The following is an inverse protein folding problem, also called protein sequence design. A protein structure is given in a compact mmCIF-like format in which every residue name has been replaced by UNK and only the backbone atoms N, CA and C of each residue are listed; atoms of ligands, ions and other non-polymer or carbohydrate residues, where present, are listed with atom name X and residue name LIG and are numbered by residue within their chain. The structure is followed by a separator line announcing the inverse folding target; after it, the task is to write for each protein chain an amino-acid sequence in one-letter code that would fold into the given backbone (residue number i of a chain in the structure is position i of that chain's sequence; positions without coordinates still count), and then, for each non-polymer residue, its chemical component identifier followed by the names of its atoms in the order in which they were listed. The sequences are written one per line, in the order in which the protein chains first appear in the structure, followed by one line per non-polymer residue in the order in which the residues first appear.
data_IF_853570091423
#
_entry.id   IF_853570091423
#
_cell.length_a   1.000
_cell.length_b   1.000
_cell.length_c   1.000
_cell.angle_alpha   90.00
_cell.angle_beta   90.00
_cell.angle_gamma   90.00
#
_symmetry.space_group_name_H-M   'P 1'
#
loop_
_entity.id
_entity.type
_entity.pdbx_description
1 polymer ?
#
# COMPACT_ATOMS: atom_id res chain seq x y z
N UNK A 1 2.93 9.83 1.97
CA UNK A 1 4.28 10.26 1.56
C UNK A 1 4.42 9.84 0.38
N UNK A 2 4.37 8.20 0.23
CA UNK A 2 4.03 7.33 -0.79
C UNK A 2 3.69 7.77 -1.63
N UNK A 3 2.70 7.45 -1.80
CA UNK A 3 1.50 7.99 -3.32
C UNK A 3 1.53 9.24 -3.53
N UNK A 4 1.97 10.83 -2.69
CA UNK A 4 2.22 11.64 -2.80
C UNK A 4 3.20 12.10 -4.25
N UNK A 5 4.33 11.27 -3.13
CA UNK A 5 5.37 10.92 -4.74
C UNK A 5 5.12 10.55 -6.15
N UNK A 6 4.51 9.54 -6.28
CA UNK A 6 4.09 8.97 -7.49
C UNK A 6 3.22 8.93 -7.97
N UNK A 7 2.41 10.00 -7.24
CA UNK A 7 1.26 11.18 -8.54
C UNK A 7 2.25 11.78 -8.84
N UNK A 8 3.26 12.95 -8.26
CA UNK A 8 3.55 13.94 -8.26
C UNK A 8 4.82 13.63 -9.18
N UNK A 9 5.40 12.60 -9.08
CA UNK A 9 6.44 12.18 -10.44
C UNK A 9 6.00 11.51 -11.61
N UNK A 10 5.10 10.90 -11.47
CA UNK A 10 3.84 10.58 -12.64
C UNK A 10 3.70 12.52 -13.62
N UNK A 11 3.48 13.06 -12.91
CA UNK A 11 3.13 14.21 -13.84
C UNK A 11 4.50 14.94 -14.11
N UNK A 12 5.76 14.84 -13.43
CA UNK A 12 6.69 15.69 -13.92
C UNK A 12 7.26 14.69 -15.10
N UNK A 13 7.31 13.53 -15.11
CA UNK A 13 7.38 12.79 -15.91
C UNK A 13 6.77 12.60 -17.36
N UNK A 14 5.21 12.93 -17.23
CA UNK A 14 4.29 12.88 -18.15
C UNK A 14 3.96 11.56 -18.86
N UNK A 15 4.42 10.44 -17.27
CA UNK A 15 3.46 9.52 -17.35
C UNK A 15 1.76 9.63 -17.48
N UNK A 16 1.47 8.55 -18.21
CA UNK A 16 0.10 8.03 -18.20
C UNK A 16 -0.33 7.33 -16.69
N UNK A 17 -1.53 7.49 -16.43
CA UNK A 17 -2.26 7.22 -15.03
C UNK A 17 -1.56 5.67 -14.88
N UNK A 18 -2.36 4.47 -16.61
CA UNK A 18 -2.04 3.39 -16.18
C UNK A 18 -0.76 2.83 -16.22
N UNK A 19 0.25 4.03 -17.27
CA UNK A 19 1.88 3.81 -16.94
C UNK A 19 2.46 3.72 -15.17
N UNK A 20 1.68 4.74 -14.53
CA UNK A 20 2.32 5.17 -13.38
C UNK A 20 1.67 3.59 -12.39
N UNK A 21 0.47 3.35 -12.75
CA UNK A 21 -0.13 2.11 -11.97
C UNK A 21 0.55 1.12 -12.01
N UNK A 22 0.65 0.93 -13.56
CA UNK A 22 1.52 -0.46 -13.92
C UNK A 22 2.77 -0.77 -13.01
N UNK A 23 3.29 0.57 -12.73
CA UNK A 23 4.86 0.59 -11.96
C UNK A 23 4.67 0.58 -10.56
N UNK A 24 3.56 1.39 -10.52
CA UNK A 24 3.60 1.63 -8.48
C UNK A 24 2.45 0.63 -8.22
N UNK A 25 2.67 -0.56 -8.54
CA UNK A 25 1.77 -2.17 -8.01
C UNK A 25 2.99 -3.03 -7.94
N UNK A 26 2.48 -4.45 -7.96
CA UNK A 26 3.16 -5.43 -8.19
C UNK A 26 4.54 -5.36 -8.53
N UNK A 27 5.47 -4.70 -9.92
CA UNK A 27 6.82 -4.95 -9.67
C UNK A 27 7.12 -4.43 -8.42
N UNK A 28 6.48 -3.33 -7.58
CA UNK A 28 7.59 -2.62 -6.70
C UNK A 28 6.86 -3.62 -5.15
N UNK A 29 6.42 -4.14 -5.40
CA UNK A 29 5.68 -4.92 -4.26
C UNK A 29 4.44 -4.04 -3.27
N UNK A 30 3.79 -3.57 -4.23
CA UNK A 30 2.88 -2.62 -3.48
C UNK A 30 1.27 -3.05 -4.47
N UNK A 31 0.31 -3.31 -3.80
CA UNK A 31 -0.84 -3.58 -4.12
C UNK A 31 -1.63 -3.21 -5.56
N UNK A 32 -1.68 -3.84 -6.62
CA UNK A 32 -2.01 -4.14 -7.93
C UNK A 32 -2.67 -2.83 -8.51
N UNK A 33 -3.63 -2.16 -7.27
CA UNK A 33 -4.59 -1.11 -7.67
C UNK A 33 -3.49 0.39 -7.81
N UNK A 34 -1.92 0.90 -7.89
CA UNK A 34 -1.43 1.32 -8.30
C UNK A 34 -2.35 2.93 -7.30
N UNK A 35 -1.14 3.69 -7.73
CA UNK A 35 -1.88 5.27 -7.00
C UNK A 35 -2.82 5.89 -7.55
N UNK A 36 -2.99 6.14 -8.75
CA UNK A 36 -4.66 6.80 -9.21
C UNK A 36 -5.64 6.16 -8.99
N UNK A 37 -5.72 4.45 -9.40
CA UNK A 37 -6.80 3.54 -8.84
C UNK A 37 -6.66 3.59 -7.68
N UNK A 38 -5.55 4.30 -6.46
CA UNK A 38 -6.07 3.77 -4.98
C UNK A 38 -6.72 5.15 -4.50
N UNK A 39 -6.47 6.41 -5.39
CA UNK A 39 -6.85 7.60 -4.61
C UNK A 39 -8.52 7.60 -5.04
N UNK A 40 -8.96 6.94 -6.19
CA UNK A 40 -10.12 6.74 -7.03
C UNK A 40 -10.73 5.71 -5.94
N UNK A 41 -10.24 5.22 -5.24
CA UNK A 41 -10.59 3.94 -4.58
C UNK A 41 -11.14 4.48 -3.45
N UNK A 42 -10.37 4.95 -2.61
CA UNK A 42 -10.37 6.16 -1.31
C UNK A 42 -11.46 7.09 -1.21
N UNK A 43 -10.89 8.27 -2.44
CA UNK A 43 -11.75 9.41 -3.13
C UNK A 43 -10.84 10.40 -2.78
N UNK A 44 -10.63 10.68 -3.92
CA UNK A 44 -9.71 12.12 -4.06
C UNK A 44 -10.13 13.16 -3.47
N UNK A 45 -11.43 13.19 -3.21
CA UNK A 45 -11.38 14.79 -2.07
C UNK A 45 -11.21 14.15 -0.50
N UNK A 46 -10.90 13.09 0.51
CA UNK A 46 -10.37 12.83 0.96
C UNK A 46 -9.52 12.59 1.09
N UNK A 47 -8.41 12.24 0.34
CA UNK A 47 -6.99 12.43 0.17
C UNK A 47 -6.36 13.82 -0.02
N UNK A 48 -7.09 14.96 -0.72
CA UNK A 48 -7.30 16.04 -0.64
C UNK A 48 -7.06 16.90 0.75
N UNK A 49 -8.19 16.46 1.45
CA UNK A 49 -8.05 17.00 3.18
C UNK A 49 -7.52 16.12 3.90
N UNK A 50 -6.56 14.75 3.63
CA UNK A 50 -5.57 14.19 4.27
C UNK A 50 -4.10 15.14 4.50
N UNK A 51 -4.04 15.48 2.91
CA UNK A 51 -2.47 16.18 2.37
C UNK A 51 -2.97 17.40 3.22
N UNK A 52 -3.79 18.31 3.05
CA UNK A 52 -4.08 19.89 4.20
C UNK A 52 -3.54 19.61 5.20
N UNK A 53 -4.29 18.40 6.35
CA UNK A 53 -4.25 17.81 7.46
C UNK A 53 -3.04 17.61 7.45
N UNK A 54 -1.70 16.94 6.81
CA UNK A 54 -0.56 16.49 7.09
C UNK A 54 0.45 17.89 6.84
N UNK A 55 -0.08 18.90 5.74
CA UNK A 55 0.67 20.21 5.71
C UNK A 55 0.75 20.76 7.14
N UNK A 56 -0.39 21.23 7.58
CA UNK A 56 -0.91 21.74 8.97
C UNK A 56 -0.71 21.29 9.96
N UNK A 57 -0.07 19.81 10.32
CA UNK A 57 0.13 19.46 11.47
C UNK A 57 1.87 18.31 11.61
N UNK A 58 2.79 18.82 10.55
CA UNK A 58 3.46 18.00 10.10
C UNK A 58 4.67 19.39 10.41
N UNK A 59 5.81 19.16 10.84
CA UNK A 59 6.95 20.17 10.82
C UNK A 59 7.08 20.69 9.62
N UNK A 60 7.43 22.22 10.03
CA UNK A 60 8.15 22.86 8.35
C UNK A 60 9.06 22.48 7.88
N UNK A 61 10.23 21.77 9.04
CA UNK A 61 11.16 21.29 7.76
C UNK A 61 11.12 19.61 7.45
N UNK A 62 9.58 19.11 7.63
CA UNK A 62 9.22 17.65 7.51
C UNK A 62 9.28 17.43 6.16
N UNK A 63 10.05 16.63 5.18
CA UNK A 63 10.57 16.31 3.57
C UNK A 63 9.04 16.07 3.11
N UNK A 64 7.88 15.82 3.83
CA UNK A 64 6.67 15.91 2.96
C UNK A 64 6.34 17.14 2.65
N UNK A 65 6.68 18.13 3.10
CA UNK A 65 5.95 19.71 2.52
C UNK A 65 6.81 19.97 1.20
N UNK A 66 7.92 18.96 1.29
CA UNK A 66 8.36 19.37 -0.34
C UNK A 66 7.57 18.93 -1.55
N UNK A 67 7.09 17.72 -1.16
CA UNK A 67 6.14 16.51 -1.70
C UNK A 67 4.53 17.46 -1.91
N UNK A 68 3.95 17.78 -1.02
CA UNK A 68 2.93 18.25 -0.22
C UNK A 68 2.44 18.84 -1.35
N UNK A 69 2.23 19.09 -2.96
CA UNK A 69 1.77 20.61 -3.72
C UNK A 69 0.22 20.29 -4.43
N UNK A 70 -0.34 21.21 -4.13
CA UNK A 70 -2.06 21.26 -4.84
C UNK A 70 -1.81 21.08 -6.25
N UNK A 71 -2.37 20.23 -6.73
CA UNK A 71 -2.41 19.52 -7.91
C UNK A 71 -3.90 20.28 -8.98
N UNK A 72 -3.19 21.38 -9.69
CA UNK A 72 -4.68 21.68 -10.32
C UNK A 72 -5.71 20.91 -10.70
N UNK A 73 -5.44 19.50 -11.69
CA UNK A 73 -6.00 18.69 -11.81
C UNK A 73 -7.03 18.08 -10.75
N UNK A 74 -6.09 17.97 -9.82
CA UNK A 74 -6.94 17.35 -8.86
C UNK A 74 -8.00 18.25 -8.27
N UNK A 75 -7.89 19.31 -7.96
CA UNK A 75 -8.35 20.40 -7.02
C UNK A 75 -10.21 20.60 -8.69
N UNK A 76 -9.91 20.77 -9.56
CA UNK A 76 -10.94 20.62 -10.75
C UNK A 76 -11.73 19.29 -11.15
N UNK A 77 -10.81 18.04 -10.45
CA UNK A 77 -11.93 16.73 -10.33
C UNK A 77 -12.27 16.94 -8.57
N UNK A 78 -12.40 17.52 -7.94
CA UNK A 78 -13.07 17.27 -7.22
C UNK A 78 -14.47 18.93 -7.63
N UNK A 79 -13.97 19.75 -7.40
CA UNK A 79 -15.06 21.01 -7.63
C UNK A 79 -15.75 20.16 -8.95
N UNK A 80 -15.60 19.52 -9.89
CA UNK A 80 -16.69 19.07 -10.66
C UNK A 80 -17.50 17.33 -9.94
N UNK A 81 -17.18 16.98 -9.55
CA UNK A 81 -17.64 15.86 -8.67
C UNK A 81 -17.15 14.43 -8.85
N UNK A 82 -15.60 14.43 -9.53
CA UNK A 82 -15.06 13.71 -10.26
C UNK A 82 -14.51 13.17 -8.67
N UNK A 83 -14.93 12.55 -7.18
CA UNK A 83 -14.14 12.12 -6.10
C UNK A 83 -13.83 10.97 -6.40
N UNK A 84 -13.67 9.97 -7.54
CA UNK A 84 -13.04 8.50 -7.39
C UNK A 84 -14.34 7.90 -7.52
N UNK A 85 -14.85 6.69 -6.84
CA UNK A 85 -15.61 5.61 -6.91
C UNK A 85 -16.81 5.76 -6.60
N UNK A 86 -16.96 6.30 -5.65
CA UNK A 86 -17.73 6.96 -4.66
C UNK A 86 -18.61 8.34 -5.81
N UNK A 87 -18.13 8.72 -6.48
CA UNK A 87 -18.57 9.85 -7.73
C UNK A 87 -18.98 9.52 -8.94
N UNK A 88 -18.77 10.69 -9.48
CA UNK A 88 -18.91 10.47 -11.02
C UNK A 88 -18.27 9.35 -11.80
N UNK A 89 -16.48 9.04 -10.78
CA UNK A 89 -15.46 8.41 -11.65
C UNK A 89 -14.25 9.33 -10.59
N UNK A 90 -13.40 9.37 -11.48
CA UNK A 90 -11.69 9.68 -10.62
C UNK A 90 -10.85 10.17 -11.67
N UNK A 91 -9.53 9.74 -11.61
CA UNK A 91 -8.92 9.81 -12.46
C UNK A 91 -9.39 8.05 -13.35
N UNK A 92 -10.09 7.62 -13.02
CA UNK A 92 -10.55 6.67 -14.10
C UNK A 92 -12.05 6.87 -14.11
N UNK A 93 -12.75 6.35 -14.90
CA UNK A 93 -14.10 6.62 -15.31
C UNK A 93 -14.85 5.22 -15.89
N UNK A 94 -16.29 4.77 -15.43
CA UNK A 94 -17.23 3.83 -16.26
C UNK A 94 -17.83 5.03 -17.19
N UNK A 95 -17.31 4.82 -18.51
CA UNK A 95 -18.12 5.63 -19.61
C UNK A 95 -19.23 4.20 -20.16
N UNK A 96 -20.38 4.60 -20.61
CA UNK A 96 -21.05 4.03 -21.78
C UNK A 96 -20.97 4.85 -22.93
N UNK A 97 -21.04 3.78 -23.56
CA UNK A 97 -21.07 4.00 -25.29
C UNK A 97 -21.40 2.85 -25.86
N UNK A 98 -22.52 2.76 -26.98
CA UNK A 98 -23.25 1.94 -27.80
C UNK A 98 -23.57 0.96 -26.52
N UNK A 99 -24.40 0.75 -25.19
CA UNK A 99 -24.70 -0.01 -24.67
C UNK A 99 -23.22 -0.76 -24.03
N UNK A 100 -22.06 -0.28 -24.46
CA UNK A 100 -21.17 -1.17 -23.72
C UNK A 100 -20.09 0.15 -22.71
N UNK A 101 -19.66 -0.67 -22.05
CA UNK A 101 -19.08 -0.23 -20.41
C UNK A 101 -17.61 0.28 -20.94
N UNK A 102 -17.11 1.27 -21.35
CA UNK A 102 -15.67 1.51 -21.38
C UNK A 102 -15.21 1.90 -20.10
N UNK A 103 -14.33 1.47 -19.73
CA UNK A 103 -13.28 2.35 -18.72
C UNK A 103 -12.53 3.01 -19.35
N UNK A 104 -12.40 4.20 -18.97
CA UNK A 104 -11.21 5.63 -19.69
C UNK A 104 -10.65 6.08 -18.29
N UNK A 105 -9.29 6.14 -18.74
CA UNK A 105 -8.46 7.23 -17.83
C UNK A 105 -8.26 8.59 -18.20
N UNK A 106 -7.85 9.97 -17.60
CA UNK A 106 -7.76 10.78 -17.87
C UNK A 106 -6.78 11.09 -18.02
N UNK A 107 -5.87 12.12 -18.97
CA UNK A 107 -4.52 12.32 -19.62
C UNK A 107 -4.88 13.43 -18.52
N UNK A 108 -3.11 13.52 -17.70
CA UNK A 108 -2.42 14.67 -16.88
C UNK A 108 -2.40 15.54 -17.28
N UNK A 109 -2.37 15.99 -18.22
CA UNK A 109 -1.70 17.04 -18.99
C UNK A 109 -2.70 17.49 -19.72
N UNK A 110 -3.84 17.18 -19.85
CA UNK A 110 -5.16 18.15 -20.72
C UNK A 110 -6.30 18.06 -19.95
N UNK A 111 -6.37 16.99 -19.16
CA UNK A 111 -7.56 16.50 -18.49
C UNK A 111 -8.73 16.13 -19.41
N UNK A 112 -8.40 15.56 -20.29
CA UNK A 112 -9.73 14.90 -21.24
C UNK A 112 -9.47 13.16 -20.87
N UNK A 113 -10.46 12.67 -20.69
CA UNK A 113 -10.66 11.24 -20.51
C UNK A 113 -10.49 9.91 -22.04
N UNK A 114 -10.02 9.24 -22.24
CA UNK A 114 -9.44 8.55 -23.08
C UNK A 114 -10.04 6.78 -22.79
N UNK A 115 -10.55 6.17 -23.55
CA UNK A 115 -9.86 4.36 -23.60
C UNK A 115 -8.79 4.15 -22.62
N UNK A 116 -9.12 3.54 -21.37
CA UNK A 116 -7.78 2.96 -20.79
C UNK A 116 -7.13 1.77 -21.03
N UNK A 117 -5.83 1.98 -21.14
CA UNK A 117 -5.02 1.09 -21.74
C UNK A 117 -4.22 0.14 -20.77
N UNK A 118 -4.56 -0.92 -21.53
CA UNK A 118 -3.28 -2.18 -20.04
C UNK A 118 -1.98 -1.91 -20.51
N UNK A 119 -1.56 -1.43 -19.26
CA UNK A 119 0.29 -1.58 -19.62
C UNK A 119 0.70 -2.64 -19.39
N UNK A 120 1.28 -3.86 -19.73
CA UNK A 120 1.95 -5.11 -19.75
C UNK A 120 3.70 -4.54 -19.35
N UNK A 121 4.15 -4.92 -18.42
CA UNK A 121 5.86 -4.56 -17.74
C UNK A 121 6.30 -5.66 -18.15
N UNK A 122 6.06 -6.73 -18.71
CA UNK A 122 6.26 -7.89 -18.34
C UNK A 122 7.53 -8.14 -17.29
N UNK A 123 6.63 -7.81 -15.83
CA UNK A 123 6.78 -8.26 -14.84
C UNK A 123 5.69 -8.54 -13.76
N UNK A 124 5.66 -9.97 -13.75
CA UNK A 124 4.22 -10.49 -12.50
C UNK A 124 4.36 -10.46 -11.52
N UNK A 125 5.73 -10.50 -10.57
CA UNK A 125 6.05 -10.16 -9.47
C UNK A 125 7.07 -9.34 -9.05
N UNK A 126 7.27 -8.81 -7.59
CA UNK A 126 8.14 -8.49 -7.10
C UNK A 126 9.49 -8.26 -7.51
N UNK A 127 10.14 -7.59 -8.41
CA UNK A 127 11.41 -7.58 -8.62
C UNK A 127 11.78 -5.90 -8.46
N UNK A 128 12.29 -5.28 -8.28
CA UNK A 128 12.88 -4.63 -7.37
C UNK A 128 14.17 -3.97 -8.74
N UNK A 129 14.97 -5.01 -8.34
CA UNK A 129 16.51 -5.01 -9.21
C UNK A 129 16.12 -4.83 -11.14
N UNK A 130 15.43 -5.97 -11.37
CA UNK A 130 15.15 -5.66 -12.67
C UNK A 130 14.07 -4.41 -13.16
N UNK A 131 13.40 -3.72 -12.44
CA UNK A 131 12.96 -2.67 -12.74
C UNK A 131 13.34 -1.56 -12.28
N UNK A 132 13.89 -1.02 -11.20
CA UNK A 132 15.08 0.30 -11.07
C UNK A 132 16.06 0.02 -12.02
N UNK A 133 16.51 -0.59 -12.96
CA UNK A 133 17.56 -1.23 -13.49
C UNK A 133 17.06 -0.82 -15.34
N UNK A 134 15.84 -0.54 -15.38
CA UNK A 134 15.49 -0.76 -16.62
C UNK A 134 15.79 0.64 -17.35
N UNK A 135 16.17 0.54 -18.74
CA UNK A 135 16.79 2.37 -19.17
C UNK A 135 15.52 2.79 -19.74
N UNK A 136 14.55 2.75 -19.16
CA UNK A 136 13.52 3.41 -20.04
C UNK A 136 12.59 4.23 -18.94
N UNK A 137 11.65 5.12 -19.15
CA UNK A 137 11.02 6.27 -17.96
C UNK A 137 10.08 5.01 -17.19
N UNK A 138 9.93 4.05 -17.09
CA UNK A 138 9.22 3.37 -15.99
C UNK A 138 10.61 2.67 -14.97
N UNK A 139 11.74 2.51 -15.47
CA UNK A 139 12.98 2.16 -14.76
C UNK A 139 13.48 3.28 -14.33
N UNK A 140 13.03 5.16 -14.50
CA UNK A 140 13.77 5.94 -13.82
C UNK A 140 12.30 6.60 -12.91
N UNK A 141 11.44 6.07 -13.35
CA UNK A 141 10.01 6.74 -12.45
C UNK A 141 10.11 6.02 -11.22
N UNK A 142 10.42 4.61 -11.26
CA UNK A 142 10.82 3.45 -9.99
C UNK A 142 11.43 4.12 -9.43
N UNK A 143 12.67 4.12 -10.14
CA UNK A 143 14.31 4.39 -9.29
C UNK A 143 13.82 5.60 -8.22
N UNK A 144 13.40 6.64 -8.81
CA UNK A 144 12.93 8.23 -8.37
C UNK A 144 11.64 8.18 -6.72
N UNK A 145 10.75 6.90 -7.64
CA UNK A 145 10.07 7.06 -6.40
C UNK A 145 10.07 6.51 -4.87
N UNK A 146 11.19 4.65 -5.60
CA UNK A 146 11.34 3.77 -4.48
C UNK A 146 12.51 4.71 -3.59
N UNK A 147 13.87 5.76 -4.13
CA UNK A 147 14.25 6.34 -3.32
C UNK A 147 13.99 7.65 -2.91
N UNK A 148 12.85 8.16 -2.93
CA UNK A 148 12.16 8.92 -2.49
C UNK A 148 11.24 8.56 -0.62
N UNK A 149 11.03 7.33 -0.98
CA UNK A 149 10.30 6.87 -0.11
C UNK A 149 11.04 6.10 0.78
N UNK A 150 12.36 5.34 0.16
CA UNK A 150 13.53 5.22 1.51
C UNK A 150 14.01 6.38 1.95
N UNK A 151 14.41 7.31 1.55
CA UNK A 151 14.64 8.37 2.13
C UNK A 151 13.87 9.08 3.25
N UNK A 152 12.36 9.17 3.12
CA UNK A 152 11.66 9.87 3.70
C UNK A 152 11.78 8.93 4.99
N UNK A 153 11.26 7.43 4.97
CA UNK A 153 11.40 6.47 5.78
C UNK A 153 12.60 6.32 6.72
N UNK A 154 13.92 6.34 6.17
CA UNK A 154 14.88 6.57 6.76
C UNK A 154 14.95 7.78 7.82
N UNK A 155 14.27 9.26 7.18
CA UNK A 155 14.59 10.55 8.05
C UNK A 155 13.67 10.04 9.32
N UNK A 156 12.73 9.17 9.60
CA UNK A 156 12.08 9.10 10.80
C UNK A 156 12.47 8.47 11.82
N UNK A 157 13.69 8.00 11.30
CA UNK A 157 14.79 7.00 12.38
C UNK A 157 16.11 7.96 12.97
N UNK A 158 16.09 8.03 14.21
CA UNK A 158 15.21 7.77 15.46
C UNK A 158 13.80 8.25 15.75
N UNK A 159 13.73 9.38 14.78
CA UNK A 159 13.08 10.87 15.49
C UNK A 159 11.24 10.11 15.72
N UNK A 160 10.91 9.04 15.59
CA UNK A 160 9.73 7.93 15.56
C UNK A 160 9.51 6.98 16.16
N UNK A 161 11.03 6.21 15.62
CA UNK A 161 11.25 4.91 16.00
C UNK A 161 12.50 4.81 16.07
N UNK A 162 13.27 3.82 17.22
CA UNK A 162 14.61 3.41 16.99
C UNK A 162 14.52 2.46 16.30
N UNK A 163 13.54 1.54 15.88
CA UNK A 163 13.58 0.14 14.99
C UNK A 163 13.09 0.48 13.38
N UNK A 164 13.96 0.40 12.27
CA UNK A 164 13.29 1.13 11.28
C UNK A 164 12.76 -0.58 11.07
N UNK A 165 13.17 -1.78 11.34
CA UNK A 165 11.88 -2.93 11.38
C UNK A 165 10.68 -2.29 11.53
N UNK A 166 10.04 -1.53 12.29
CA UNK A 166 8.71 -1.19 12.89
C UNK A 166 8.42 -0.67 11.54
N UNK A 167 9.00 0.34 10.93
CA UNK A 167 8.66 1.22 9.70
C UNK A 167 7.93 0.34 8.74
N UNK A 168 9.11 -1.20 8.35
CA UNK A 168 8.76 -1.67 7.17
C UNK A 168 7.22 -2.73 7.71
N UNK A 169 7.34 -2.91 8.97
CA UNK A 169 6.24 -3.96 9.53
C UNK A 169 5.10 -2.88 9.38
N UNK A 170 5.17 -1.89 9.57
CA UNK A 170 3.55 -0.58 9.56
C UNK A 170 3.14 -0.57 7.73
N UNK A 171 4.37 -1.13 6.82
CA UNK A 171 3.65 -0.59 5.69
C UNK A 171 3.29 -1.93 5.12
N UNK A 172 4.04 -3.62 5.65
CA UNK A 172 3.42 -4.33 5.58
C UNK A 172 1.62 -5.11 6.07
N UNK A 173 1.77 -4.67 7.01
CA UNK A 173 0.53 -5.07 8.13
C UNK A 173 -0.45 -3.58 7.67
N UNK A 174 -0.33 -2.67 7.73
CA UNK A 174 -1.12 -1.63 7.25
C UNK A 174 -1.71 -1.47 5.61
N UNK A 175 -0.73 -1.86 5.05
CA UNK A 175 -1.34 -1.17 3.61
C UNK A 175 -0.76 -2.84 2.63
N UNK A 176 -0.35 -3.67 2.90
CA UNK A 176 -0.40 -5.11 2.45
C UNK A 176 1.05 -4.49 1.28
N UNK A 177 1.49 -4.06 1.73
CA UNK A 177 3.17 -4.28 1.34
C UNK A 177 3.81 -6.01 1.26
N UNK A 178 4.60 -6.24 0.05
CA UNK A 178 5.38 -7.33 0.04
C UNK A 178 6.75 -6.70 0.61
N UNK A 179 6.94 -5.99 0.67
CA UNK A 179 8.21 -5.49 1.24
C UNK A 179 8.61 -3.79 1.73
N UNK A 180 8.62 -3.47 3.33
CA UNK A 180 8.55 -1.84 3.65
C UNK A 180 10.23 -1.49 3.09
N UNK A 181 10.17 0.16 2.84
CA UNK A 181 11.20 0.75 2.86
C UNK A 181 12.61 0.33 2.70
N UNK A 182 13.00 -0.33 4.17
CA UNK A 182 14.34 -1.08 4.38
C UNK A 182 14.58 -2.31 3.97
N UNK A 183 13.31 -3.42 3.91
CA UNK A 183 13.60 -4.14 3.06
C UNK A 183 13.75 -4.24 1.59
N UNK A 184 13.24 -3.23 1.05
CA UNK A 184 13.48 -2.00 -0.59
C UNK A 184 15.11 -1.75 -0.65
N UNK A 185 15.59 -1.23 0.62
CA UNK A 185 16.58 -0.74 0.43
C UNK A 185 17.92 -1.85 0.41
N UNK A 186 17.57 -3.04 1.47
CA UNK A 186 18.61 -4.11 1.62
C UNK A 186 18.53 -5.03 -0.18
N UNK A 187 17.17 -5.44 -0.47
CA UNK A 187 17.30 -5.99 -2.18
C UNK A 187 18.24 -5.08 -2.95
N UNK A 188 17.71 -3.28 -2.88
CA UNK A 188 18.77 -2.85 -3.68
C UNK A 188 20.03 -2.89 -3.52
N UNK A 189 20.29 -3.76 -2.47
CA UNK A 189 22.14 -3.09 -2.00
C UNK A 189 22.68 -1.95 -1.52
N UNK A 190 23.19 -1.39 -0.61
CA UNK A 190 23.38 -0.50 -0.07
C UNK A 190 24.40 0.31 -0.73
N UNK A 191 25.29 -0.19 -1.46
CA UNK A 191 26.21 0.36 -1.95
C UNK A 191 25.47 0.86 -3.42
N UNK A 192 24.45 0.05 -4.17
CA UNK A 192 24.01 0.38 -5.37
C UNK A 192 23.19 1.48 -5.30
N UNK A 193 22.15 1.55 -4.05
CA UNK A 193 22.08 2.66 -3.14
C UNK A 193 22.26 4.29 -3.46
N UNK A 194 24.00 4.08 -2.80
CA UNK A 194 24.37 5.15 -2.61
C UNK A 194 25.28 5.59 -3.62
N UNK A 195 25.82 4.77 -4.41
CA UNK A 195 26.06 4.95 -6.03
C UNK A 195 24.94 5.76 -6.93
N UNK A 196 23.56 5.76 -6.57
CA UNK A 196 22.62 6.88 -7.46
C UNK A 196 21.74 7.91 -6.69
N UNK A 197 21.97 8.01 -5.31
CA UNK A 197 21.55 8.99 -4.98
C UNK A 197 22.37 10.43 -4.56
N UNK A 198 22.57 11.62 -5.04
CA UNK A 198 23.07 12.24 -4.51
C UNK A 198 22.95 13.25 -3.17
N UNK A 199 22.02 13.06 -2.45
CA UNK A 199 21.69 14.11 -1.10
C UNK A 199 20.73 13.16 -0.16
N UNK A 200 21.55 12.84 0.73
CA UNK A 200 21.02 12.54 2.01
C UNK A 200 21.64 13.16 3.47
N UNK A 201 21.96 14.40 3.40
CA UNK A 201 22.20 15.02 4.03
C UNK A 201 21.35 15.36 4.69
N UNK A 202 21.91 15.67 6.24
CA UNK A 202 20.89 15.93 7.71
C UNK A 202 19.71 14.30 7.68
N UNK A 203 19.72 12.92 7.04
CA UNK A 203 19.65 11.97 7.58
C UNK A 203 20.15 11.51 8.07
N UNK A 204 20.15 11.25 9.30
CA UNK A 204 21.32 10.55 10.79
C UNK A 204 21.49 8.85 9.79
N UNK A 205 20.61 8.29 9.74
CA UNK A 205 20.70 6.73 9.24
C UNK A 205 21.29 6.60 8.08
N UNK A 206 20.61 7.48 6.84
CA UNK A 206 21.86 7.00 5.56
C UNK A 206 22.96 7.51 5.80
N UNK A 207 23.11 8.78 6.35
CA UNK A 207 24.87 9.09 6.79
C UNK A 207 25.57 8.01 7.64
N UNK A 208 24.93 7.17 8.71
CA UNK A 208 25.81 6.54 9.12
C UNK A 208 25.99 5.25 8.43
N UNK A 209 24.67 4.74 8.20
CA UNK A 209 24.97 3.37 6.80
C UNK A 209 25.67 3.74 5.57
N UNK A 210 25.92 4.97 5.55
CA UNK A 210 27.29 5.38 3.97
C UNK A 210 28.20 5.09 4.53
N UNK A 211 28.94 5.76 5.78
CA UNK A 211 29.84 5.25 6.45
C UNK A 211 30.35 4.04 6.51
N UNK A 212 29.36 2.85 6.62
CA UNK A 212 30.00 1.20 7.28
C UNK A 212 29.81 0.45 5.79
N UNK A 213 28.53 1.10 5.05
CA UNK A 213 28.43 0.13 3.87
C UNK A 213 28.24 -1.04 4.51
N UNK A 214 27.63 -1.14 5.24
CA UNK A 214 27.10 -2.74 5.86
C UNK A 214 26.06 -2.82 4.77
N UNK A 215 26.02 -3.99 3.93
CA UNK A 215 24.91 -4.69 3.18
C UNK A 215 24.26 -5.62 3.92
N UNK A 216 25.15 -5.67 5.13
CA UNK A 216 24.00 -6.79 5.92
C UNK A 216 23.15 -5.96 7.16
N UNK A 217 22.91 -4.67 7.25
CA UNK A 217 22.31 -3.83 8.28
C UNK A 217 20.81 -4.34 8.32
N UNK A 218 20.34 -5.06 8.03
CA UNK A 218 18.64 -5.11 8.08
C UNK A 218 18.85 -6.81 8.90
N UNK A 219 20.01 -7.60 8.91
CA UNK A 219 19.79 -9.00 8.97
C UNK A 219 19.30 -9.76 9.13
N UNK A 220 18.73 -10.51 9.19
CA UNK A 220 17.50 -11.93 8.99
C UNK A 220 16.52 -11.10 9.47
N UNK A 221 15.49 -11.30 9.00
CA UNK A 221 13.66 -11.26 9.59
C UNK A 221 13.22 -12.31 10.17
N UNK A 222 13.31 -11.30 11.56
CA UNK A 222 12.94 -12.59 12.44
C UNK A 222 11.60 -12.69 12.31
N UNK A 223 11.07 -14.52 11.55
CA UNK A 223 9.86 -14.64 11.56
C UNK A 223 9.83 -14.74 12.82
N UNK A 224 8.45 -14.24 13.36
CA UNK A 224 7.70 -14.52 14.68
C UNK A 224 6.81 -16.24 14.44
N UNK A 225 8.19 -16.91 14.70
CA UNK A 225 8.37 -18.19 14.55
C UNK A 225 7.23 -18.76 15.72
N UNK A 226 6.38 -18.23 17.00
CA UNK A 226 5.90 -18.42 17.57
C UNK A 226 4.23 -18.06 17.75
N UNK A 227 3.80 -17.31 16.42
CA UNK A 227 2.64 -16.93 15.84
C UNK A 227 1.63 -17.98 15.98
N UNK A 228 0.42 -18.10 17.01
CA UNK A 228 -0.37 -18.97 16.75
C UNK A 228 -1.31 -18.52 15.65
N UNK A 229 -1.35 -19.56 14.60
CA UNK A 229 -2.61 -19.66 13.47
C UNK A 229 -3.82 -20.39 13.39
N UNK A 230 -4.66 -19.91 12.95
CA UNK A 230 -5.70 -20.68 12.92
C UNK A 230 -5.50 -21.98 12.27
N UNK A 231 -4.60 -22.02 11.30
CA UNK A 231 -4.19 -23.67 10.52
C UNK A 231 -3.48 -24.15 11.42
N UNK A 232 -2.43 -23.37 12.51
CA UNK A 232 -2.05 -24.61 13.70
C UNK A 232 -2.84 -25.32 14.29
N UNK A 233 -3.96 -24.50 14.73
CA UNK A 233 -5.27 -24.77 15.73
C UNK A 233 -5.73 -25.55 15.38
N UNK A 234 -6.74 -25.18 13.96
CA UNK A 234 -8.17 -26.53 13.90
C UNK A 234 -7.16 -27.72 13.91
N UNK A 235 -6.51 -28.24 13.19
CA UNK A 235 -6.51 -30.05 13.22
C UNK A 235 -5.77 -30.73 15.19
N UNK A 236 -6.22 -29.45 15.71
CA UNK A 236 -6.50 -29.78 17.32
C UNK A 236 -7.18 -29.21 17.80
N UNK A 237 -8.40 -28.48 17.74
CA UNK A 237 -9.44 -28.58 17.58
C UNK A 237 -10.23 -29.13 17.35
N UNK A 238 -11.85 -29.16 18.30
CA UNK A 238 -13.15 -29.84 17.66
C UNK A 238 -13.77 -28.59 17.08
N UNK A 239 -14.45 -28.89 16.10
CA UNK A 239 -15.45 -28.42 15.53
C UNK A 239 -16.76 -28.44 15.82
N UNK A 240 -17.47 -27.52 16.44
CA UNK A 240 -18.42 -27.97 17.57
C UNK A 240 -19.88 -27.75 16.85
N UNK A 241 -19.90 -26.52 15.98
CA UNK A 241 -21.17 -25.94 15.42
C UNK A 241 -20.59 -25.06 14.52
N UNK A 242 -20.87 -24.75 13.29
CA UNK A 242 -21.83 -23.91 11.76
C UNK A 242 -22.35 -23.49 10.93
N UNK A 243 -22.73 -22.84 10.71
CA UNK A 243 -23.52 -22.34 10.36
C UNK A 243 -23.31 -21.97 8.77
N UNK A 244 -24.05 -20.77 8.20
CA UNK A 244 -23.51 -20.30 6.56
C UNK A 244 -22.35 -19.47 6.59
N UNK A 245 -22.43 -18.40 7.83
CA UNK A 245 -21.58 -17.41 7.98
C UNK A 245 -20.62 -17.67 8.95
N UNK A 246 -20.40 -18.71 9.90
CA UNK A 246 -18.99 -18.78 11.01
C UNK A 246 -19.14 -20.45 10.93
N UNK A 247 -17.84 -20.56 11.62
CA UNK A 247 -17.52 -22.03 11.84
C UNK A 247 -17.10 -21.56 13.34
N UNK A 248 -17.51 -22.76 14.15
CA UNK A 248 -17.17 -22.76 15.62
C UNK A 248 -16.49 -23.58 16.15
N UNK A 249 -14.95 -23.41 16.61
CA UNK A 249 -14.49 -24.80 17.07
C UNK A 249 -14.16 -24.47 18.64
N UNK A 250 -14.16 -25.61 19.60
CA UNK A 250 -13.41 -25.60 20.87
C UNK A 250 -11.71 -26.13 20.99
N UNK A 251 -11.01 -25.00 21.59
CA UNK A 251 -9.83 -25.13 22.07
C UNK A 251 -9.43 -25.68 23.56
N UNK A 252 -9.10 -26.40 23.97
CA UNK A 252 -8.87 -26.37 25.21
C UNK A 252 -10.43 -25.16 26.29
N UNK A 253 -10.01 -24.70 27.12
CA UNK A 253 -11.26 -24.29 27.68
C UNK A 253 -11.98 -22.84 26.73
N UNK A 254 -11.38 -22.50 25.54
CA UNK A 254 -12.18 -21.36 25.00
C UNK A 254 -12.43 -21.51 23.37
N UNK A 255 -13.56 -21.05 23.00
CA UNK A 255 -14.32 -21.54 21.63
C UNK A 255 -13.64 -20.40 20.71
N UNK A 256 -14.00 -21.20 19.41
CA UNK A 256 -12.84 -20.02 18.47
C UNK A 256 -13.91 -19.90 17.40
N UNK A 257 -14.36 -18.41 17.01
CA UNK A 257 -15.00 -18.43 15.81
C UNK A 257 -14.25 -17.75 14.44
N UNK A 258 -14.88 -18.64 13.49
CA UNK A 258 -14.12 -18.01 12.44
C UNK A 258 -15.48 -17.77 11.29
N UNK A 259 -15.23 -16.69 10.78
CA UNK A 259 -15.88 -16.18 9.91
C UNK A 259 -15.94 -16.65 8.35
N UNK A 260 -16.66 -17.31 7.59
CA UNK A 260 -16.51 -18.16 6.50
C UNK A 260 -17.32 -17.49 4.83
N UNK A 261 -17.92 -15.90 5.70
CA UNK A 261 -18.48 -15.40 4.85
C UNK A 261 -17.30 -14.69 3.36
N UNK A 262 -17.52 -14.54 2.11
CA UNK A 262 -17.04 -14.46 1.27
C UNK A 262 -16.23 -12.23 2.23
N UNK A 263 -14.70 -12.04 2.20
CA UNK A 263 -14.33 -11.17 2.74
C UNK A 263 -14.45 -10.77 4.24
N UNK A 264 -14.97 -12.14 4.81
CA UNK A 264 -15.12 -12.04 6.34
C UNK A 264 -16.62 -11.16 6.33
N UNK A 265 -16.93 -10.53 5.81
CA UNK A 265 -18.34 -9.90 6.46
C UNK A 265 -19.55 -10.50 6.82
N UNK A 266 -19.66 -9.53 7.67
CA UNK A 266 -20.75 -9.70 9.15
C UNK A 266 -22.21 -9.89 8.52
N UNK A 267 -22.56 -10.44 8.77
CA UNK A 267 -24.00 -10.71 8.53
C UNK A 267 -24.56 -11.41 9.87
N UNK A 268 -26.69 -11.65 10.17
CA UNK A 268 -26.83 -12.09 11.45
C UNK A 268 -26.70 -13.15 11.54
N UNK A 269 -26.06 -14.18 10.80
CA UNK A 269 -25.44 -15.69 10.51
C UNK A 269 -24.06 -15.74 11.71
N UNK A 270 -23.16 -14.65 10.81
CA UNK A 270 -21.73 -14.64 11.79
C UNK A 270 -22.33 -14.07 13.06
N UNK A 271 -23.17 -12.97 13.20
CA UNK A 271 -23.57 -12.85 15.10
C UNK A 271 -24.41 -13.59 15.55
N UNK A 272 -25.40 -14.30 15.35
CA UNK A 272 -26.24 -15.47 16.25
C UNK A 272 -25.00 -16.63 16.57
N UNK A 273 -23.66 -16.57 15.23
CA UNK A 273 -22.64 -17.66 16.01
C UNK A 273 -21.82 -16.74 16.98
N UNK A 274 -21.96 -15.73 16.94
CA UNK A 274 -20.94 -15.08 17.95
C UNK A 274 -21.76 -15.38 19.40
N UNK A 275 -23.37 -15.25 19.28
CA UNK A 275 -23.76 -15.33 20.52
C UNK A 275 -23.85 -16.98 20.94
N UNK A 276 -23.69 -18.04 20.15
CA UNK A 276 -24.03 -19.55 20.26
C UNK A 276 -22.53 -19.65 21.45
N UNK A 277 -21.49 -18.81 20.84
CA UNK A 277 -20.41 -19.05 21.30
C UNK A 277 -19.52 -19.00 22.47
N UNK A 278 -20.77 -18.21 23.05
CA UNK A 278 -20.16 -17.16 24.58
C UNK A 278 -20.14 -18.06 25.99
N UNK A 279 -20.56 -19.45 25.52
CA UNK A 279 -20.86 -20.36 27.09
C UNK A 279 -19.14 -20.57 27.23
N UNK A 280 -18.25 -19.80 26.42
CA UNK A 280 -17.04 -20.26 27.17
C UNK A 280 -16.02 -18.64 26.64
N UNK A 281 -15.04 -18.62 27.28
CA UNK A 281 -14.16 -17.56 26.57
C UNK A 281 -14.05 -17.41 25.35
N UNK A 282 -14.18 -16.58 24.57
CA UNK A 282 -14.39 -16.39 23.12
C UNK A 282 -13.32 -15.99 22.15
N UNK A 283 -12.44 -16.65 21.24
CA UNK A 283 -11.26 -16.29 20.02
C UNK A 283 -12.24 -15.79 19.16
N UNK A 284 -12.40 -14.89 18.11
CA UNK A 284 -12.77 -14.40 16.92
C UNK A 284 -11.30 -14.23 16.25
N UNK A 285 -10.91 -15.39 15.26
CA UNK A 285 -9.62 -14.96 14.14
C UNK A 285 -10.16 -15.58 13.14
N UNK A 286 -9.51 -14.56 12.45
CA UNK A 286 -9.94 -14.78 10.81
C UNK A 286 -7.99 -14.69 10.18
N UNK A 287 -7.53 -15.65 8.92
CA UNK A 287 -6.90 -15.52 8.43
C UNK A 287 -7.04 -15.03 6.58
N UNK A 288 -8.00 -14.47 6.60
CA UNK A 288 -8.64 -14.13 5.26
C UNK A 288 -7.52 -13.03 4.85
N UNK A 289 -7.21 -12.87 3.58
CA UNK A 289 -6.65 -11.66 3.59
C UNK A 289 -7.66 -10.59 3.06
N UNK A 290 -8.62 -10.46 3.55
CA UNK A 290 -9.69 -9.31 3.58
C UNK A 290 -10.57 -9.27 4.49
N UNK A 291 -10.87 -8.36 4.74
CA UNK A 291 -11.77 -8.50 6.34
C UNK A 291 -12.79 -6.89 6.10
N UNK A 292 -14.30 -7.84 5.94
CA UNK A 292 -15.12 -6.38 6.27
C UNK A 292 -16.00 -6.56 6.71
N UNK A 293 -15.96 -5.65 7.47
CA UNK A 293 -17.46 -5.23 8.80
C UNK A 293 -18.19 -4.48 8.31
#
# INVERSE_FOLDING_TARGET
YAMQVAMTEAFKMKLSIEEADAVFGRPMGIPKTGVFGLYDLIGIDLMADVLKSFIKELSENDPFQIVAKEIPLVKKLIETGYTGRKGKGGFYRMNKENNKKILEAINLNTGEYFPSKKIDMGIETVNLNTLINRKDKYGEYSWVVISKIIKYASSLVPGITDKFNDIDEAMRLGFNWAMGPFEMLKSIGVKNFFNRIDDFKNNKFLENLSKTKDENFYGERQLYTDIVTLGKIKPKAIKVDKNKSADIYRFNDFNIVEFTTKACALDYDSMDALKNATDKPLIIINESMQFSA
#
